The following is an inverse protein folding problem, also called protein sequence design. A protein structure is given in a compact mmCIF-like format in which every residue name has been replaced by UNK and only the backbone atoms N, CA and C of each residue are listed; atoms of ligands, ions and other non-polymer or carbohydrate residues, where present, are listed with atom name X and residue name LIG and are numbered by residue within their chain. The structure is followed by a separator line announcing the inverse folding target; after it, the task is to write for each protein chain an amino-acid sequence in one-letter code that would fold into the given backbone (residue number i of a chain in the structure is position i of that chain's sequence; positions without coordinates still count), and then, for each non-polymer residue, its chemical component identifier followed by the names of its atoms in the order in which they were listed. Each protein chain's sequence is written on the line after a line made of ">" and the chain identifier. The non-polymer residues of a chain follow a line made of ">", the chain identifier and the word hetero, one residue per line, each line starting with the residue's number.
data_IF_232084656774
#
_entry.id   IF_232084656774
#
_cell.length_a   1.000
_cell.length_b   1.000
_cell.length_c   1.000
_cell.angle_alpha   90.00
_cell.angle_beta   90.00
_cell.angle_gamma   90.00
#
_symmetry.space_group_name_H-M   'P 1'
#
loop_
_entity.id
_entity.type
_entity.pdbx_description
1 polymer ?
#
# COMPACT_ATOMS: atom_id res chain seq x y z
N UNK A 1 -0.56 9.84 5.84
CA UNK A 1 0.05 9.19 6.70
C UNK A 1 -1.01 8.20 7.30
N UNK A 2 -1.62 8.76 8.29
CA UNK A 2 -3.14 8.77 9.36
C UNK A 2 -3.73 8.13 8.18
N UNK A 3 -4.43 7.77 7.18
CA UNK A 3 -5.43 7.46 6.47
C UNK A 3 -4.88 5.84 5.95
N UNK A 4 -3.85 5.22 6.13
CA UNK A 4 -3.62 4.38 5.94
C UNK A 4 -3.65 3.63 7.27
N UNK A 5 -3.50 4.11 8.57
CA UNK A 5 -3.70 3.21 9.72
C UNK A 5 -5.63 3.18 9.96
N UNK A 6 -6.44 4.01 9.31
CA UNK A 6 -7.94 3.85 9.53
C UNK A 6 -8.44 2.90 8.40
N UNK A 7 -7.37 3.01 6.78
CA UNK A 7 -8.56 2.58 5.71
C UNK A 7 -7.00 1.97 4.79
N UNK A 8 -6.80 0.90 5.52
CA UNK A 8 -5.73 0.30 4.79
C UNK A 8 -5.73 -0.34 3.59
N UNK A 9 -7.00 -0.87 3.46
CA UNK A 9 -7.82 -1.90 2.34
C UNK A 9 -8.48 -1.40 1.56
N UNK A 10 -8.85 0.41 1.50
CA UNK A 10 -10.23 1.34 1.07
C UNK A 10 -9.41 2.40 0.98
N UNK A 11 -10.58 2.89 0.16
CA UNK A 11 -10.42 4.23 -0.24
C UNK A 11 -9.23 5.56 -1.40
N UNK A 12 -8.67 6.38 -0.70
CA UNK A 12 -7.79 7.21 -1.74
C UNK A 12 -6.84 6.25 -2.54
N UNK A 13 -6.65 6.78 -3.78
CA UNK A 13 -5.08 5.89 -4.55
C UNK A 13 -5.42 4.66 -4.80
N UNK A 14 -6.45 3.82 -4.74
CA UNK A 14 -6.99 2.33 -5.04
C UNK A 14 -6.53 1.59 -4.30
N UNK A 15 -6.23 1.26 -3.34
CA UNK A 15 -5.86 0.31 -2.95
C UNK A 15 -6.08 -1.04 -3.49
N UNK A 16 -4.40 -1.92 -4.03
CA UNK A 16 -5.00 -3.11 -4.82
C UNK A 16 -3.87 -4.14 -3.92
N UNK A 17 -4.67 -5.48 -3.95
CA UNK A 17 -3.79 -6.55 -2.86
C UNK A 17 -2.67 -6.96 -4.56
N UNK A 18 -1.38 -7.07 -3.82
CA UNK A 18 -0.48 -7.89 -4.44
C UNK A 18 -0.33 -8.92 -4.81
N UNK A 19 -0.28 -10.00 -6.00
CA UNK A 19 -1.10 -11.11 -6.00
C UNK A 19 0.26 -11.86 -5.98
N UNK A 20 1.46 -11.65 -5.78
CA UNK A 20 2.87 -12.51 -6.01
C UNK A 20 3.64 -12.42 -5.06
N UNK A 21 2.95 -11.89 -3.79
CA UNK A 21 3.54 -11.35 -2.77
C UNK A 21 3.30 -12.43 -1.52
N UNK A 22 4.47 -12.90 -0.83
CA UNK A 22 3.60 -13.11 0.97
C UNK A 22 2.76 -12.61 0.89
N UNK A 23 1.26 -12.68 1.27
CA UNK A 23 0.17 -12.57 1.72
C UNK A 23 0.24 -11.35 2.86
N UNK A 24 -0.60 -10.53 2.63
CA UNK A 24 -1.11 -8.63 2.91
C UNK A 24 -0.07 -7.69 2.43
N UNK A 25 0.36 -7.94 1.42
CA UNK A 25 0.81 -6.44 0.74
C UNK A 25 0.27 -5.99 -0.35
N UNK A 26 0.13 -4.40 -0.41
CA UNK A 26 -1.41 -3.82 -1.02
C UNK A 26 0.09 -2.88 -1.81
N UNK A 27 -0.53 -2.30 -2.86
CA UNK A 27 0.02 -1.02 -3.11
C UNK A 27 -1.45 0.29 -3.54
N UNK A 28 -1.07 1.35 -3.50
CA UNK A 28 -1.65 2.29 -3.71
C UNK A 28 -0.97 3.63 -4.31
N UNK A 29 -1.76 4.24 -4.99
CA UNK A 29 -1.15 5.01 -5.70
C UNK A 29 -1.00 6.56 -4.83
N UNK A 30 -0.05 7.11 -5.00
CA UNK A 30 0.66 8.30 -4.80
C UNK A 30 0.27 9.24 -5.50
N UNK A 31 0.80 8.89 -7.09
CA UNK A 31 0.63 9.72 -7.67
C UNK A 31 0.45 9.15 -9.05
N UNK A 32 0.23 9.29 -10.08
CA UNK A 32 -0.40 8.74 -11.54
C UNK A 32 0.89 8.00 -11.90
N UNK A 33 2.39 8.06 -11.17
CA UNK A 33 3.58 7.44 -11.77
C UNK A 33 3.77 6.61 -9.95
N UNK A 34 3.20 7.30 -9.24
CA UNK A 34 4.36 6.37 -8.07
C UNK A 34 3.16 5.79 -7.47
N UNK A 35 3.66 4.33 -6.81
CA UNK A 35 2.88 3.78 -5.70
C UNK A 35 3.84 4.14 -4.86
N UNK A 36 3.08 3.72 -3.39
CA UNK A 36 2.88 3.00 -1.82
C UNK A 36 2.79 1.34 -2.04
N UNK A 37 4.24 0.57 -1.68
CA UNK A 37 3.92 -0.51 -1.39
C UNK A 37 4.39 -0.45 -0.04
N UNK A 38 2.92 -1.30 0.54
CA UNK A 38 3.08 -1.16 2.15
C UNK A 38 2.43 -2.84 2.59
N UNK A 39 3.34 -3.38 3.86
CA UNK A 39 2.44 -4.72 3.96
C UNK A 39 1.60 -4.12 5.56
N UNK A 40 0.28 -5.09 5.48
CA UNK A 40 -0.61 -4.80 7.12
C UNK A 40 -0.21 -5.84 7.74
N UNK A 41 0.09 -5.98 8.86
CA UNK A 41 -0.14 -6.79 9.68
C UNK A 41 -1.04 -6.21 11.02
N UNK A 42 -1.15 -7.48 12.02
CA UNK A 42 -2.13 -6.90 12.89
C UNK A 42 -1.66 -5.74 13.87
N UNK A 43 -0.14 -5.41 14.28
CA UNK A 43 0.05 -3.89 15.15
C UNK A 43 0.74 -3.57 14.45
N UNK A 44 1.12 -3.25 13.17
CA UNK A 44 1.65 -2.27 12.18
C UNK A 44 1.35 -2.57 10.92
N UNK A 45 1.83 -1.45 10.18
CA UNK A 45 2.13 -1.28 8.92
C UNK A 45 2.90 -0.77 8.24
N UNK A 46 4.05 -2.16 7.94
CA UNK A 46 5.35 -1.67 6.91
C UNK A 46 5.35 -0.98 5.51
N UNK A 47 6.21 0.16 5.75
CA UNK A 47 6.48 0.54 3.81
C UNK A 47 7.39 -0.09 3.68
N UNK A 48 7.53 -0.84 2.10
CA UNK A 48 8.67 -1.29 1.74
C UNK A 48 8.49 -0.70 0.82
N UNK A 49 8.20 0.02 0.01
CA UNK A 49 8.93 0.80 -1.57
C UNK A 49 7.70 2.02 -1.59
N UNK A 50 8.37 3.79 -1.57
CA UNK A 50 7.40 4.85 -1.81
C UNK A 50 8.15 5.35 -3.09
N UNK A 51 8.50 4.44 -4.25
CA UNK A 51 9.32 5.44 -5.62
C UNK A 51 9.01 4.05 -6.83
N UNK A 52 9.18 4.72 -7.61
CA UNK A 52 8.94 4.18 -9.20
C UNK A 52 8.11 3.28 -8.84
N UNK A 53 7.04 3.05 -10.22
CA UNK A 53 6.64 1.95 -10.87
C UNK A 53 6.88 2.46 -12.26
N UNK A 54 7.61 1.62 -13.67
CA UNK A 54 8.03 2.24 -14.88
C UNK A 54 7.03 3.37 -15.64
#
# INVERSE_FOLDING_TARGET
>A
MRILLETPFKGLGKPEPLRYGKSNLWSRRITQEHRLVYRVSDDRIEFLQARYHY
#
